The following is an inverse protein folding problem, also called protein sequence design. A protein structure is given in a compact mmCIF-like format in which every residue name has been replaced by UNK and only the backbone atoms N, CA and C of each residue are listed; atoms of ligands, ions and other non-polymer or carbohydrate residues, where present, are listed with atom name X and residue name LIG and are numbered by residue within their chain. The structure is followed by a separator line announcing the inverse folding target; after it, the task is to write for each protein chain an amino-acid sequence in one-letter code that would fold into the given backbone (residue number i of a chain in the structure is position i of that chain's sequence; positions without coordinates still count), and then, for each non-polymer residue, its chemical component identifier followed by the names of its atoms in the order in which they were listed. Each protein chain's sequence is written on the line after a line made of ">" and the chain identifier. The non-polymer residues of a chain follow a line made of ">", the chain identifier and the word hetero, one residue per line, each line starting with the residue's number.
data_IF_868836595862
#
_entry.id   IF_868836595862
#
_cell.length_a   1.000
_cell.length_b   1.000
_cell.length_c   1.000
_cell.angle_alpha   90.00
_cell.angle_beta   90.00
_cell.angle_gamma   90.00
#
_symmetry.space_group_name_H-M   'P 1'
#
loop_
_entity.id
_entity.type
_entity.pdbx_description
1 polymer ?
#
# COMPACT_ATOMS: atom_id res chain seq x y z
N UNK A 1 -66.10 -4.19 15.66
CA UNK A 1 -64.52 -3.03 15.73
C UNK A 1 -63.47 -4.48 15.76
N UNK A 2 -62.86 -4.38 14.75
CA UNK A 2 -62.20 -5.34 14.39
C UNK A 2 -60.43 -4.49 14.87
N UNK A 3 -59.60 -5.35 15.85
CA UNK A 3 -58.61 -4.48 15.74
C UNK A 3 -57.30 -5.04 15.17
N UNK A 4 -56.88 -3.89 14.50
CA UNK A 4 -56.00 -3.81 13.12
C UNK A 4 -54.54 -4.26 14.09
N UNK A 5 -54.06 -5.58 13.97
CA UNK A 5 -52.69 -6.03 14.16
C UNK A 5 -51.66 -5.25 13.24
N UNK A 6 -50.03 -4.90 13.89
CA UNK A 6 -49.48 -3.79 13.35
C UNK A 6 -48.37 -4.87 12.89
N UNK A 7 -47.87 -5.06 11.50
CA UNK A 7 -47.40 -5.93 11.17
C UNK A 7 -45.81 -5.81 12.10
N UNK A 8 -45.35 -6.90 12.40
CA UNK A 8 -43.99 -6.94 13.04
C UNK A 8 -42.81 -6.68 12.28
N UNK A 9 -42.30 -6.27 12.26
CA UNK A 9 -40.54 -5.58 11.72
C UNK A 9 -40.38 -6.94 11.87
N UNK A 10 -39.44 -8.15 10.52
CA UNK A 10 -38.72 -8.63 10.50
C UNK A 10 -37.26 -8.24 10.55
N UNK A 11 -36.72 -8.47 11.52
CA UNK A 11 -35.18 -7.82 11.89
C UNK A 11 -34.29 -8.63 10.09
N UNK A 12 -33.97 -7.62 9.58
CA UNK A 12 -33.11 -7.85 8.19
C UNK A 12 -31.64 -8.56 9.17
N UNK A 13 -31.42 -10.26 8.29
CA UNK A 13 -30.40 -11.08 8.78
C UNK A 13 -29.06 -10.37 8.38
N UNK A 14 -28.54 -9.59 9.32
CA UNK A 14 -27.06 -8.98 8.98
C UNK A 14 -26.09 -10.00 7.93
N UNK A 15 -25.69 -9.01 7.02
CA UNK A 15 -24.55 -9.67 6.17
C UNK A 15 -23.90 -10.79 6.99
N UNK A 16 -23.44 -11.85 6.31
CA UNK A 16 -22.54 -12.54 7.26
C UNK A 16 -21.23 -12.01 7.67
N UNK A 17 -20.89 -12.21 9.15
CA UNK A 17 -20.03 -11.76 9.82
C UNK A 17 -18.58 -12.22 9.29
N UNK A 18 -17.24 -11.49 8.72
CA UNK A 18 -16.27 -11.56 8.55
C UNK A 18 -15.46 -11.86 9.69
N UNK A 19 -15.82 -11.96 10.84
CA UNK A 19 -14.89 -11.87 12.12
C UNK A 19 -14.29 -13.63 11.68
N UNK A 20 -12.79 -13.09 12.30
CA UNK A 20 -12.21 -14.19 12.55
C UNK A 20 -11.54 -14.05 13.80
N UNK A 21 -11.65 -15.25 14.96
CA UNK A 21 -11.33 -15.63 16.10
C UNK A 21 -9.52 -14.55 16.23
N UNK A 22 -9.69 -13.64 17.33
CA UNK A 22 -7.94 -12.61 18.02
C UNK A 22 -8.36 -13.07 19.10
N UNK A 23 -7.13 -12.70 19.30
CA UNK A 23 -6.86 -12.13 21.03
C UNK A 23 -6.57 -10.62 21.07
N UNK A 24 -6.51 -10.24 20.34
CA UNK A 24 -6.36 -8.72 19.77
C UNK A 24 -7.89 -8.32 20.53
N UNK A 25 -7.79 -6.89 21.33
CA UNK A 25 -9.05 -6.84 22.34
C UNK A 25 -9.77 -5.15 21.87
N UNK A 26 -10.43 -4.30 22.49
CA UNK A 26 -10.95 -3.23 21.80
C UNK A 26 -10.81 -2.48 20.52
N UNK A 27 -9.92 -1.70 20.29
CA UNK A 27 -10.43 -0.77 19.01
C UNK A 27 -9.08 -1.68 18.44
N UNK A 28 -7.96 -2.55 18.45
CA UNK A 28 -6.99 -3.24 18.07
C UNK A 28 -7.21 -3.52 16.25
N UNK A 29 -8.26 -4.53 16.30
CA UNK A 29 -8.47 -4.52 14.76
C UNK A 29 -9.06 -3.52 13.59
N UNK A 30 -10.02 -2.51 14.31
CA UNK A 30 -10.14 -1.28 13.45
C UNK A 30 -9.13 -0.30 12.97
N UNK A 31 -8.07 0.37 14.09
CA UNK A 31 -6.97 0.98 13.89
C UNK A 31 -6.29 0.18 13.12
N UNK A 32 -5.78 -0.90 13.46
CA UNK A 32 -4.82 -1.89 12.60
C UNK A 32 -5.08 -1.93 10.72
N UNK A 33 -6.91 -2.66 10.79
CA UNK A 33 -7.20 -2.70 9.70
C UNK A 33 -6.86 -1.71 8.46
N UNK A 34 -7.66 -0.08 9.23
CA UNK A 34 -7.50 1.11 8.77
C UNK A 34 -6.53 1.59 8.03
N UNK A 35 -5.08 1.17 8.66
CA UNK A 35 -3.70 1.41 8.49
C UNK A 35 -3.25 0.89 7.05
N UNK A 36 -3.40 -0.44 7.59
CA UNK A 36 -3.16 -1.58 6.56
C UNK A 36 -3.76 -1.70 5.37
N UNK A 37 -5.04 -1.19 5.45
CA UNK A 37 -5.58 -0.83 4.13
C UNK A 37 -5.52 0.48 3.10
N UNK A 38 -5.03 1.65 4.52
CA UNK A 38 -4.18 2.49 3.48
C UNK A 38 -3.18 1.94 2.29
N UNK A 39 -2.41 1.44 3.09
CA UNK A 39 -0.93 0.58 2.47
C UNK A 39 -1.34 -0.07 1.50
N UNK A 40 -2.45 -1.07 1.47
CA UNK A 40 -2.59 -1.60 0.16
C UNK A 40 -3.08 -0.60 -0.82
N UNK A 41 -3.52 0.26 -0.91
CA UNK A 41 -4.05 1.64 -1.56
C UNK A 41 -2.95 2.22 -2.00
N UNK A 42 -2.30 2.20 -1.44
CA UNK A 42 -0.69 2.99 -1.57
C UNK A 42 0.22 2.26 -2.57
N UNK A 43 0.15 0.89 -2.33
CA UNK A 43 1.10 -0.31 -2.86
C UNK A 43 0.17 0.02 -4.51
N UNK A 44 -1.02 -0.57 -4.22
CA UNK A 44 -1.44 -0.38 -6.36
C UNK A 44 -1.20 0.88 -6.66
N UNK A 45 -1.28 1.77 -5.94
CA UNK A 45 -0.97 3.80 -6.56
C UNK A 45 0.43 3.53 -7.02
N UNK A 46 1.43 3.20 -6.23
CA UNK A 46 2.79 3.09 -6.30
C UNK A 46 2.68 2.32 -7.58
N UNK A 47 2.69 1.07 -7.65
CA UNK A 47 2.97 0.10 -8.28
C UNK A 47 2.70 0.09 -9.78
N UNK A 48 1.15 1.22 -10.10
CA UNK A 48 0.59 1.60 -11.16
C UNK A 48 1.43 2.58 -11.52
N UNK A 49 2.16 3.17 -11.03
CA UNK A 49 2.86 4.76 -11.31
C UNK A 49 4.14 3.91 -11.59
N UNK A 50 4.96 3.17 -10.99
CA UNK A 50 6.30 2.72 -11.07
C UNK A 50 6.02 1.71 -13.02
N UNK A 51 5.02 1.23 -13.01
CA UNK A 51 4.72 0.31 -14.12
C UNK A 51 4.50 1.70 -15.40
N UNK A 52 3.97 2.54 -15.03
CA UNK A 52 3.71 3.91 -16.38
C UNK A 52 5.48 4.28 -16.43
N UNK A 53 5.75 4.44 -15.64
CA UNK A 53 7.21 4.83 -15.61
C UNK A 53 8.51 3.90 -16.71
N UNK A 54 7.91 2.77 -15.91
CA UNK A 54 8.78 1.44 -17.21
C UNK A 54 8.03 1.97 -18.24
N UNK A 55 7.09 1.67 -18.44
CA UNK A 55 6.40 2.00 -20.07
C UNK A 55 7.01 3.06 -20.73
N UNK A 56 7.36 3.89 -20.05
CA UNK A 56 7.62 5.22 -20.97
C UNK A 56 8.82 6.07 -20.55
N UNK A 57 9.90 5.41 -19.90
CA UNK A 57 10.87 5.59 -19.63
C UNK A 57 11.61 5.74 -21.51
N UNK A 58 12.68 6.45 -21.47
CA UNK A 58 13.70 6.56 -22.48
C UNK A 58 15.09 6.99 -22.24
N UNK A 59 15.74 6.96 -23.24
CA UNK A 59 17.37 7.95 -23.64
C UNK A 59 18.21 7.00 -22.86
N UNK A 60 19.54 7.62 -23.14
CA UNK A 60 20.82 6.62 -22.62
C UNK A 60 20.87 5.21 -21.61
N UNK A 61 20.22 5.84 -20.72
CA UNK A 61 19.96 4.69 -19.79
C UNK A 61 18.34 3.65 -19.58
N UNK A 62 18.16 4.06 -20.75
CA UNK A 62 16.78 3.12 -20.69
C UNK A 62 16.44 1.64 -20.51
N UNK A 63 17.61 0.87 -20.33
CA UNK A 63 17.73 -0.99 -20.42
C UNK A 63 17.74 -0.60 -19.07
N UNK A 64 18.37 0.38 -18.46
CA UNK A 64 18.59 -0.08 -16.85
C UNK A 64 17.62 0.62 -15.91
N UNK A 65 16.80 1.83 -16.16
CA UNK A 65 15.71 2.13 -15.79
C UNK A 65 14.75 1.55 -15.93
N UNK A 66 14.19 0.65 -17.38
CA UNK A 66 13.23 0.06 -17.82
C UNK A 66 13.49 -1.33 -16.74
N UNK A 67 14.42 -1.73 -16.82
CA UNK A 67 14.44 -2.96 -15.49
C UNK A 67 14.67 -2.66 -14.24
N UNK A 68 14.74 -1.52 -13.68
CA UNK A 68 14.85 -1.17 -12.34
C UNK A 68 13.50 -0.80 -11.97
N UNK A 69 12.69 0.03 -12.83
CA UNK A 69 11.42 0.30 -12.81
C UNK A 69 9.88 -1.20 -12.71
N UNK A 70 11.05 -2.18 -13.15
CA UNK A 70 10.24 -3.42 -13.52
C UNK A 70 9.91 -4.25 -12.40
N UNK A 71 11.54 -4.66 -11.95
CA UNK A 71 12.06 -5.47 -10.82
C UNK A 71 11.44 -4.97 -9.92
N UNK A 72 11.11 -2.89 -9.20
CA UNK A 72 10.88 -2.18 -8.39
C UNK A 72 9.26 -2.27 -8.28
N UNK A 73 8.42 -2.52 -9.08
CA UNK A 73 7.22 -2.87 -9.59
C UNK A 73 6.77 -4.01 -9.06
N UNK A 74 7.13 -4.87 -9.49
CA UNK A 74 7.16 -6.83 -9.25
C UNK A 74 7.32 -6.64 -7.11
N UNK A 75 8.16 -5.81 -6.77
CA UNK A 75 8.02 -6.11 -5.04
C UNK A 75 7.06 -5.01 -4.24
N UNK A 76 7.07 -4.45 -5.38
CA UNK A 76 5.65 -3.10 -4.43
C UNK A 76 4.68 -3.99 -4.73
N UNK A 77 4.02 -4.96 -5.72
CA UNK A 77 3.03 -5.54 -5.89
C UNK A 77 3.14 -6.95 -5.35
N UNK A 78 3.74 -7.24 -4.89
CA UNK A 78 4.07 -8.72 -3.83
C UNK A 78 3.34 -8.62 -2.54
N UNK A 79 3.52 -7.14 -2.32
CA UNK A 79 3.31 -6.83 -0.84
C UNK A 79 1.61 -6.66 -0.56
N UNK A 80 0.82 -6.50 -1.81
CA UNK A 80 -0.71 -5.93 -1.82
C UNK A 80 -0.99 -7.06 -0.95
N UNK A 81 -0.97 -8.54 -1.35
CA UNK A 81 -1.84 -9.87 -1.06
C UNK A 81 -1.24 -9.97 0.52
N UNK A 82 -0.04 -9.75 0.53
CA UNK A 82 0.63 -10.04 2.25
C UNK A 82 -0.52 -8.99 3.38
N UNK A 83 -0.68 -7.87 2.57
CA UNK A 83 -1.04 -6.77 3.51
C UNK A 83 -2.52 -6.93 3.44
N UNK A 84 -3.25 -7.35 2.77
CA UNK A 84 -4.57 -7.31 2.08
C UNK A 84 -5.06 -9.11 3.38
N UNK A 85 -4.39 -9.81 2.99
CA UNK A 85 -4.66 -10.86 4.26
C UNK A 85 -4.53 -10.70 5.18
N UNK A 86 -3.00 -9.83 5.55
CA UNK A 86 -3.10 -9.73 7.16
C UNK A 86 -4.06 -8.98 7.77
N UNK A 87 -5.35 -8.01 7.13
CA UNK A 87 -6.19 -7.45 7.35
C UNK A 87 -7.65 -8.43 7.49
N UNK A 88 -7.72 -9.42 6.54
CA UNK A 88 -8.49 -10.43 6.99
C UNK A 88 -8.46 -11.31 7.91
N UNK A 89 -7.21 -11.83 8.43
CA UNK A 89 -6.61 -12.56 9.38
C UNK A 89 -6.69 -12.26 10.61
N UNK A 90 -7.23 -10.41 10.43
CA UNK A 90 -7.96 -9.79 11.78
C UNK A 90 -9.15 -9.91 11.78
N UNK A 91 -10.65 -10.63 11.18
CA UNK A 91 -11.61 -10.39 10.81
C UNK A 91 -11.95 -9.23 10.06
N UNK A 92 -10.94 -8.11 9.90
CA UNK A 92 -11.67 -6.78 9.06
C UNK A 92 -11.50 -7.25 7.55
N UNK A 93 -12.26 -6.37 6.96
CA UNK A 93 -12.39 -6.03 5.57
C UNK A 93 -11.45 -5.22 4.81
N UNK A 94 -10.93 -5.96 3.94
CA UNK A 94 -9.79 -5.18 2.80
C UNK A 94 -10.46 -4.15 1.56
N UNK A 95 -9.94 -3.92 0.86
CA UNK A 95 -10.66 -3.12 -0.54
C UNK A 95 -10.86 -4.46 -1.35
N UNK A 96 -12.25 -3.44 -1.88
CA UNK A 96 -12.98 -4.36 -3.12
C UNK A 96 -12.62 -3.73 -4.58
N UNK A 97 -12.19 -2.73 -4.73
CA UNK A 97 -12.53 -2.10 -6.01
C UNK A 97 -11.64 -0.91 -6.33
N UNK A 98 -11.17 -0.67 -7.31
CA UNK A 98 -10.24 0.69 -7.87
C UNK A 98 -10.72 1.67 -7.20
N UNK A 99 -12.06 2.05 -7.27
CA UNK A 99 -12.79 3.02 -6.79
C UNK A 99 -12.45 3.55 -5.46
N UNK A 100 -11.99 2.44 -4.50
CA UNK A 100 -11.56 2.14 -3.17
C UNK A 100 -10.40 2.40 -2.93
N UNK A 101 -9.46 1.84 -3.72
CA UNK A 101 -8.25 2.62 -4.05
C UNK A 101 -8.26 4.06 -4.14
N UNK A 102 -8.60 4.50 -5.19
CA UNK A 102 -8.78 5.83 -5.45
C UNK A 102 -8.72 6.74 -4.32
N UNK A 103 -9.80 6.64 -3.12
CA UNK A 103 -10.05 7.24 -2.36
C UNK A 103 -8.75 7.40 -0.82
N UNK A 104 -8.20 5.63 -0.80
CA UNK A 104 -7.63 5.68 0.19
C UNK A 104 -6.11 5.92 -0.25
N UNK A 105 -5.99 5.71 -1.00
CA UNK A 105 -4.41 6.13 -1.47
C UNK A 105 -4.07 7.42 -1.00
N UNK A 106 -2.77 7.66 -0.68
CA UNK A 106 -2.19 8.91 -0.47
C UNK A 106 -1.26 9.42 -1.73
N UNK A 107 -0.59 8.15 -2.23
CA UNK A 107 0.26 8.21 -3.62
C UNK A 107 -0.25 9.21 -4.35
N UNK A 108 -0.02 10.00 -5.16
CA UNK A 108 -0.43 11.21 -6.10
C UNK A 108 -0.37 10.54 -7.61
N UNK A 109 -1.22 10.58 -8.13
CA UNK A 109 -1.01 10.11 -9.66
C UNK A 109 -0.23 10.79 -10.76
N UNK A 110 -0.01 10.49 -11.30
CA UNK A 110 0.93 10.91 -12.53
C UNK A 110 0.55 11.27 -13.99
N UNK A 111 -0.36 12.00 -14.61
CA UNK A 111 -1.29 11.93 -15.73
C UNK A 111 -0.67 12.64 -16.93
N UNK A 112 0.93 12.89 -16.73
CA UNK A 112 1.57 14.07 -17.58
C UNK A 112 1.89 12.81 -19.01
N UNK A 113 1.87 13.94 -19.73
CA UNK A 113 2.38 13.15 -20.95
C UNK A 113 3.74 13.06 -21.09
N UNK A 114 4.37 13.77 -20.35
CA UNK A 114 6.11 13.37 -20.30
C UNK A 114 6.81 13.83 -19.11
N UNK A 115 7.18 12.52 -18.57
CA UNK A 115 8.46 12.95 -17.42
C UNK A 115 9.92 12.55 -18.07
N UNK A 116 10.32 13.72 -17.42
CA UNK A 116 12.24 13.01 -17.60
C UNK A 116 12.80 11.71 -16.85
N UNK A 117 13.49 11.48 -17.19
CA UNK A 117 14.27 9.80 -16.56
C UNK A 117 14.39 10.10 -14.90
N UNK A 118 15.35 11.38 -15.18
CA UNK A 118 15.49 12.07 -13.81
C UNK A 118 14.53 12.56 -13.18
N UNK A 119 13.15 12.89 -13.62
CA UNK A 119 11.88 13.18 -12.65
C UNK A 119 11.22 11.83 -12.46
N UNK A 120 11.30 10.74 -13.14
CA UNK A 120 10.79 9.53 -12.68
C UNK A 120 11.53 8.94 -11.70
N UNK A 121 13.15 8.58 -11.51
CA UNK A 121 13.47 8.78 -10.28
C UNK A 121 13.19 9.07 -8.64
N UNK A 122 13.38 10.49 -9.29
CA UNK A 122 13.05 11.64 -7.83
C UNK A 122 11.74 11.44 -7.54
N UNK A 123 10.52 11.41 -8.54
CA UNK A 123 9.38 11.39 -7.78
C UNK A 123 9.26 9.69 -7.42
N UNK A 124 9.51 8.80 -7.42
CA UNK A 124 9.41 7.18 -6.65
C UNK A 124 10.51 7.70 -5.66
N UNK A 125 11.21 7.81 -5.57
CA UNK A 125 11.89 8.50 -4.48
C UNK A 125 11.52 9.08 -3.38
N UNK A 126 10.34 9.93 -4.06
CA UNK A 126 9.71 10.67 -2.93
C UNK A 126 8.23 9.47 -2.13
N UNK A 127 7.77 9.14 -3.50
CA UNK A 127 6.91 8.11 -3.15
C UNK A 127 7.31 6.77 -2.30
N UNK A 128 8.19 6.35 -2.64
CA UNK A 128 8.82 5.23 -1.56
C UNK A 128 8.97 6.06 -0.30
N UNK A 129 9.37 7.04 0.09
CA UNK A 129 10.07 7.70 1.30
C UNK A 129 8.29 8.30 2.12
N UNK A 130 7.26 8.80 0.92
CA UNK A 130 5.78 8.60 1.88
C UNK A 130 5.35 7.45 1.99
N UNK A 131 5.48 5.94 1.50
CA UNK A 131 5.38 4.65 1.96
C UNK A 131 5.97 4.01 3.45
N UNK A 132 7.27 4.54 3.14
CA UNK A 132 8.06 4.13 3.99
C UNK A 132 7.84 4.96 5.54
N UNK A 133 7.23 5.93 5.68
CA UNK A 133 7.00 6.83 7.07
C UNK A 133 5.10 6.08 7.36
N UNK A 134 4.53 5.87 6.05
CA UNK A 134 3.07 5.38 6.46
C UNK A 134 2.97 3.13 6.86
N UNK A 135 4.26 3.14 6.58
CA UNK A 135 4.49 1.97 6.84
C UNK A 135 5.48 2.32 8.95
N UNK A 136 5.91 2.81 8.74
CA UNK A 136 6.11 3.03 10.20
C UNK A 136 4.53 3.25 10.91
N UNK A 137 4.03 4.31 10.89
CA UNK A 137 2.83 4.97 11.66
C UNK A 137 2.83 3.42 11.63
N UNK A 138 2.09 2.76 10.74
CA UNK A 138 1.15 1.69 10.88
C UNK A 138 1.56 0.66 11.71
N UNK A 139 3.39 0.18 11.79
CA UNK A 139 4.02 -0.41 12.94
C UNK A 139 3.81 0.27 14.28
N UNK A 140 3.79 1.43 14.65
CA UNK A 140 3.53 1.92 15.81
C UNK A 140 2.12 1.42 16.42
N UNK A 141 1.08 1.75 15.59
CA UNK A 141 -0.34 1.11 15.55
C UNK A 141 -0.32 -0.24 16.11
N UNK A 142 0.25 -1.26 15.20
CA UNK A 142 0.15 -2.64 15.70
C UNK A 142 1.31 -2.96 16.91
N UNK A 143 2.10 -2.26 17.31
CA UNK A 143 2.99 -2.34 18.45
C UNK A 143 2.15 -1.79 19.48
N UNK A 144 1.21 -0.86 19.87
CA UNK A 144 0.46 -0.36 20.70
C UNK A 144 -0.80 -1.37 20.88
N UNK A 145 -1.22 -1.92 20.01
CA UNK A 145 -1.66 -3.78 20.42
C UNK A 145 -1.29 -4.47 20.34
N UNK A 146 -0.21 -4.76 20.62
CA UNK A 146 0.73 -5.74 20.93
C UNK A 146 0.58 -6.69 19.45
N UNK A 147 0.29 -6.59 18.26
CA UNK A 147 -0.28 -7.03 17.22
C UNK A 147 1.39 -7.25 16.64
N UNK A 148 2.27 -8.51 16.91
CA UNK A 148 3.27 -8.99 16.41
C UNK A 148 3.63 -8.82 15.38
N UNK A 149 2.48 -10.06 14.94
CA UNK A 149 2.17 -10.40 13.81
C UNK A 149 2.52 -9.50 12.73
N UNK A 150 1.73 -8.30 12.34
CA UNK A 150 1.69 -7.19 11.41
C UNK A 150 2.91 -6.89 11.74
N UNK A 151 3.58 -6.34 12.99
CA UNK A 151 4.64 -5.51 12.98
C UNK A 151 5.68 -6.17 12.26
N UNK A 152 5.72 -7.25 12.68
CA UNK A 152 6.81 -8.29 11.51
C UNK A 152 6.96 -8.38 10.17
N UNK A 153 5.94 -8.49 9.58
CA UNK A 153 5.48 -8.16 8.32
C UNK A 153 5.85 -6.23 7.60
N UNK A 154 5.89 -5.85 8.79
CA UNK A 154 5.72 -4.07 8.14
C UNK A 154 7.57 -3.95 8.20
N UNK A 155 8.57 -4.09 9.10
CA UNK A 155 9.72 -4.15 9.40
C UNK A 155 10.24 -4.86 8.41
N UNK A 156 9.88 -5.89 7.73
CA UNK A 156 10.29 -6.41 6.42
C UNK A 156 10.11 -5.68 5.12
N UNK A 157 8.96 -4.66 5.07
CA UNK A 157 8.33 -4.27 4.09
C UNK A 157 9.07 -2.76 4.18
N UNK A 158 9.56 -2.48 5.44
CA UNK A 158 10.10 -1.30 5.35
C UNK A 158 11.61 -1.62 4.25
N UNK A 159 12.26 -2.50 5.08
CA UNK A 159 13.47 -2.54 4.76
C UNK A 159 13.28 -2.77 3.05
N UNK A 160 12.79 -3.37 2.65
CA UNK A 160 12.68 -3.49 1.01
C UNK A 160 12.48 -2.50 0.23
N UNK A 161 11.02 -1.17 1.13
CA UNK A 161 11.00 -0.55 0.64
C UNK A 161 12.32 0.66 0.44
N UNK A 162 12.99 0.55 1.63
CA UNK A 162 14.27 1.38 2.22
C UNK A 162 15.67 0.87 0.68
N UNK A 163 15.45 -0.06 0.35
CA UNK A 163 16.63 -0.81 -0.75
C UNK A 163 16.65 -0.45 -1.57
N UNK A 164 14.96 -0.50 -1.97
CA UNK A 164 14.02 0.38 -3.26
C UNK A 164 14.49 1.92 -3.75
N UNK A 165 14.19 2.58 -2.20
CA UNK A 165 14.59 4.26 -2.39
C UNK A 165 16.37 4.17 -2.67
N UNK A 166 17.16 3.81 -1.72
CA UNK A 166 18.22 3.33 -2.46
C UNK A 166 18.90 3.08 -3.92
N UNK A 167 18.22 2.45 -4.67
CA UNK A 167 18.51 2.02 -5.77
C UNK A 167 18.11 2.92 -6.54
N UNK A 168 17.08 3.82 -6.11
CA UNK A 168 16.86 4.73 -6.79
C UNK A 168 17.22 6.53 -6.98
N UNK A 169 17.63 6.33 -5.77
CA UNK A 169 18.98 7.85 -5.25
C UNK A 169 20.27 7.36 -6.00
N UNK A 170 21.22 6.37 -6.11
CA UNK A 170 22.10 5.66 -6.47
C UNK A 170 22.24 5.96 -7.98
N UNK A 171 21.12 5.45 -8.93
CA UNK A 171 20.55 5.73 -10.32
C UNK A 171 20.20 6.68 -10.76
N UNK A 172 20.03 8.05 -9.86
CA UNK A 172 19.78 9.44 -9.97
C UNK A 172 21.11 10.41 -9.97
N UNK A 173 22.24 9.55 -9.69
CA UNK A 173 23.37 10.39 -9.69
C UNK A 173 23.98 10.79 -10.69
N UNK A 174 24.18 11.97 -10.78
CA UNK A 174 25.21 12.44 -12.05
C UNK A 174 26.82 11.58 -12.52
N UNK A 175 26.79 11.63 -13.33
CA UNK A 175 28.44 10.91 -13.44
C UNK A 175 29.54 11.41 -12.90
N UNK A 176 29.38 12.60 -12.84
CA UNK A 176 30.62 13.35 -11.66
C UNK A 176 30.20 13.18 -10.14
N UNK A 177 29.02 12.31 -9.94
CA UNK A 177 28.69 12.29 -8.05
C UNK A 177 29.07 10.84 -7.94
N UNK A 178 28.68 9.82 -9.04
CA UNK A 178 29.23 8.34 -8.79
C UNK A 178 30.27 8.02 -9.20
N UNK A 179 30.50 6.49 -8.11
CA UNK A 179 31.69 6.04 -8.41
C UNK A 179 32.75 6.40 -6.91
N UNK A 180 33.51 5.50 -6.69
CA UNK A 180 35.11 5.87 -5.49
C UNK A 180 35.93 6.06 -6.46
#
# INVERSE_FOLDING_TARGET
>A
MAKASKPKKTASKGAPRLETPTDLSGNAVPEIAQALNGLVADAYALYSKTKNFHWHVSGPHFRDYHLLFDDQASEVFATIDDLAERVRKLGARTIHSIGEIAKLQTIKDNNKDFVSPSDMLRELMADNKTVIKAMRAAHEIADKHDDVATASILENFIDAAEKRNWFLFEASRTGTEGGH
#
